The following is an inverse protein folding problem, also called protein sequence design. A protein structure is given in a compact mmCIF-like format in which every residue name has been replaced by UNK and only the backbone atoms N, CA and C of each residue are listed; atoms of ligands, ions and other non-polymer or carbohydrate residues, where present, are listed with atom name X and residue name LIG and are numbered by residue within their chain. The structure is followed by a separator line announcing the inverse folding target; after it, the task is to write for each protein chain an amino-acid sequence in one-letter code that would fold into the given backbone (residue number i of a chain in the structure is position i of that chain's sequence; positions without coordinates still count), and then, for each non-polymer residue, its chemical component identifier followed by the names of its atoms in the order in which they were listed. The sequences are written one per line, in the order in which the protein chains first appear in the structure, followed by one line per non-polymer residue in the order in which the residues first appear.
data_IF_721257629632
#
_entry.id   IF_721257629632
#
_cell.length_a   1.000
_cell.length_b   1.000
_cell.length_c   1.000
_cell.angle_alpha   90.00
_cell.angle_beta   90.00
_cell.angle_gamma   90.00
#
_symmetry.space_group_name_H-M   'P 1'
#
loop_
_entity.id
_entity.type
_entity.pdbx_description
1 polymer ?
#
# COMPACT_ATOMS: atom_id res chain seq x y z
N UNK A 1 -12.13 3.31 11.98
CA UNK A 1 -11.79 3.25 10.74
C UNK A 1 -10.34 4.16 11.40
N UNK A 2 -9.09 3.44 10.04
CA UNK A 2 -7.70 3.90 10.46
C UNK A 2 -7.15 4.17 8.86
N UNK A 3 -7.09 5.08 8.61
CA UNK A 3 -6.15 5.59 7.20
C UNK A 3 -4.48 5.54 7.22
N UNK A 4 -3.96 4.47 6.59
CA UNK A 4 -2.30 4.92 6.61
C UNK A 4 -2.09 4.70 5.08
N UNK A 5 -0.93 4.59 4.93
CA UNK A 5 -0.18 4.38 4.12
C UNK A 5 -0.14 2.98 3.90
N UNK A 6 -0.57 1.78 2.80
CA UNK A 6 -0.04 0.66 2.59
C UNK A 6 -0.32 0.35 1.29
N UNK A 7 1.03 -0.64 0.63
CA UNK A 7 1.20 -1.26 -0.34
C UNK A 7 1.88 -2.63 -0.20
N UNK A 8 2.25 -3.23 -1.29
CA UNK A 8 3.28 -4.29 -0.85
C UNK A 8 4.62 -4.58 -0.81
N UNK A 9 5.04 -3.43 -0.96
CA UNK A 9 6.61 -2.38 -0.40
C UNK A 9 6.46 -2.48 1.15
N UNK A 10 5.65 -1.67 1.76
CA UNK A 10 5.30 -1.26 2.79
C UNK A 10 3.89 -1.57 3.53
N UNK A 11 3.81 -2.63 3.95
CA UNK A 11 2.63 -3.95 4.35
C UNK A 11 2.07 -2.87 5.98
N UNK A 12 3.28 -3.07 6.89
CA UNK A 12 2.56 -2.37 8.32
C UNK A 12 1.62 -3.59 8.96
N UNK A 13 2.32 -4.97 8.43
CA UNK A 13 1.19 -6.25 9.51
C UNK A 13 0.92 -6.04 10.80
N UNK A 14 1.75 -5.44 11.52
CA UNK A 14 1.77 -5.63 13.07
C UNK A 14 0.63 -4.91 13.73
N UNK A 15 0.53 -3.55 12.63
CA UNK A 15 -0.76 -2.52 13.10
C UNK A 15 -1.49 -2.86 12.00
N UNK A 16 -1.87 -3.48 11.36
CA UNK A 16 -3.07 -3.78 10.60
C UNK A 16 -3.81 -4.89 11.54
N UNK A 17 -3.08 -5.63 12.31
CA UNK A 17 -3.30 -6.95 12.96
C UNK A 17 -4.11 -6.02 14.60
N UNK A 18 -3.19 -5.18 14.58
CA UNK A 18 -3.68 -4.16 16.02
C UNK A 18 -5.05 -3.23 15.64
N UNK A 19 -5.27 -3.52 14.52
CA UNK A 19 -6.44 -2.55 14.14
C UNK A 19 -7.58 -3.49 14.01
N UNK A 20 -7.37 -4.91 13.33
CA UNK A 20 -8.05 -6.14 13.37
C UNK A 20 -8.87 -6.19 14.27
N UNK A 21 -7.64 -6.69 15.53
CA UNK A 21 -7.92 -7.38 16.57
C UNK A 21 -9.34 -5.64 17.33
N UNK A 22 -9.29 -4.86 17.14
CA UNK A 22 -9.78 -3.62 17.75
C UNK A 22 -11.26 -3.20 17.17
N UNK A 23 -11.50 -4.31 16.46
CA UNK A 23 -12.98 -3.97 14.78
C UNK A 23 -12.68 -2.79 14.70
N UNK A 24 -11.17 -1.90 14.41
CA UNK A 24 -10.91 -0.88 13.60
C UNK A 24 -10.63 -1.20 12.29
N UNK A 25 -11.56 -0.92 11.28
CA UNK A 25 -11.30 -1.11 9.65
C UNK A 25 -10.28 -0.28 9.04
N UNK A 26 -8.90 -0.63 8.76
CA UNK A 26 -7.41 -0.47 8.21
C UNK A 26 -8.11 -0.17 6.75
N UNK A 27 -7.81 1.35 6.30
CA UNK A 27 -7.84 1.71 5.23
C UNK A 27 -6.87 2.00 4.41
N UNK A 28 -6.11 1.51 3.12
CA UNK A 28 -5.06 1.72 3.03
C UNK A 28 -5.01 2.81 1.67
N UNK A 29 -4.39 4.21 1.49
CA UNK A 29 -3.71 4.54 0.44
C UNK A 29 -2.66 4.54 0.08
N UNK A 30 -2.14 5.71 -1.09
CA UNK A 30 -1.42 4.84 -1.94
C UNK A 30 -0.96 3.22 -2.35
N UNK A 31 -2.54 2.38 -2.69
CA UNK A 31 -2.08 0.93 -2.35
C UNK A 31 -1.49 0.74 -3.63
N UNK A 32 -1.14 1.34 -4.72
CA UNK A 32 0.24 0.97 -6.12
C UNK A 32 1.54 1.23 -5.53
N UNK A 33 1.52 1.94 -4.88
CA UNK A 33 3.07 2.98 -4.46
C UNK A 33 2.95 3.70 -4.77
N UNK A 34 2.24 4.52 -5.36
CA UNK A 34 2.36 6.22 -5.77
C UNK A 34 3.52 6.31 -6.70
N UNK A 35 3.83 5.65 -7.88
CA UNK A 35 4.92 5.62 -9.34
C UNK A 35 4.91 7.39 -9.71
N UNK A 36 4.03 7.97 -9.31
CA UNK A 36 3.69 9.12 -9.69
C UNK A 36 3.83 10.24 -8.93
N UNK A 37 4.56 10.08 -7.81
CA UNK A 37 4.58 11.40 -7.04
C UNK A 37 5.64 12.38 -7.30
N UNK A 38 5.38 13.69 -6.44
CA UNK A 38 6.27 14.74 -7.19
C UNK A 38 7.57 14.14 -7.16
N UNK A 39 8.67 14.57 -7.83
CA UNK A 39 9.87 14.28 -7.63
C UNK A 39 10.98 14.64 -6.32
N UNK A 40 10.21 15.86 -5.86
CA UNK A 40 10.37 16.53 -4.19
C UNK A 40 10.22 15.41 -3.34
N UNK A 41 9.34 14.67 -3.45
CA UNK A 41 9.03 13.24 -2.06
C UNK A 41 9.75 12.31 -2.73
N UNK A 42 10.13 12.00 -3.87
CA UNK A 42 11.36 10.62 -4.08
C UNK A 42 12.35 10.68 -3.77
N UNK A 43 12.72 9.35 -3.59
CA UNK A 43 14.22 9.10 -2.71
C UNK A 43 14.91 7.98 -3.65
N UNK A 44 16.43 7.92 -3.49
CA UNK A 44 16.99 6.58 -4.16
C UNK A 44 16.43 5.64 -3.84
N UNK A 45 16.21 5.49 -2.85
CA UNK A 45 15.90 3.98 -2.08
C UNK A 45 14.30 3.75 -2.65
N UNK A 46 13.56 4.16 -2.99
CA UNK A 46 12.06 3.94 -2.90
C UNK A 46 11.80 2.94 -3.97
N UNK A 47 10.97 2.42 -3.91
CA UNK A 47 10.62 1.12 -5.13
C UNK A 47 9.21 1.45 -5.24
N UNK A 48 9.23 0.19 -6.46
CA UNK A 48 7.79 0.64 -7.72
C UNK A 48 7.44 -0.98 -7.33
N UNK A 49 6.51 -1.08 -6.57
CA UNK A 49 5.59 -2.13 -6.39
C UNK A 49 4.95 -2.94 -7.17
N UNK A 50 4.59 -2.18 -8.71
CA UNK A 50 3.84 -2.43 -9.69
C UNK A 50 4.57 -3.10 -10.64
N UNK A 51 6.04 -2.83 -10.45
CA UNK A 51 7.54 -3.46 -11.26
C UNK A 51 8.23 -5.00 -10.66
N UNK A 52 7.61 -5.00 -9.16
CA UNK A 52 7.92 -6.09 -8.52
C UNK A 52 7.78 -7.41 -9.07
N UNK A 53 8.58 -8.41 -9.49
CA UNK A 53 8.23 -9.68 -10.36
C UNK A 53 7.95 -10.41 -9.59
N UNK A 54 7.51 -10.44 -8.42
CA UNK A 54 6.33 -11.31 -7.60
C UNK A 54 4.79 -10.98 -8.13
N UNK A 55 4.70 -9.50 -8.03
CA UNK A 55 3.67 -8.86 -8.68
C UNK A 55 3.16 -9.02 -9.99
N UNK A 56 3.94 -8.85 -10.62
CA UNK A 56 4.07 -9.09 -12.01
C UNK A 56 3.82 -10.56 -12.67
N UNK A 57 4.38 -11.79 -11.72
CA UNK A 57 3.86 -12.95 -12.47
C UNK A 57 2.21 -13.22 -11.71
N UNK A 58 1.68 -12.78 -10.79
CA UNK A 58 0.71 -12.67 -10.22
C UNK A 58 -0.30 -11.95 -11.33
N UNK A 59 0.12 -10.77 -12.07
CA UNK A 59 -0.82 -10.39 -12.73
C UNK A 59 -0.70 -11.09 -13.95
N UNK A 60 0.29 -11.63 -14.80
CA UNK A 60 0.25 -11.98 -15.51
C UNK A 60 -0.48 -13.94 -16.01
N UNK A 61 -0.71 -14.60 -14.59
CA UNK A 61 -1.49 -15.57 -14.17
C UNK A 61 -2.62 -15.00 -14.11
N UNK A 62 -3.28 -13.90 -13.26
CA UNK A 62 -4.62 -13.37 -13.90
C UNK A 62 -4.79 -12.78 -15.28
N UNK A 63 -4.26 -12.16 -16.12
CA UNK A 63 -4.04 -11.34 -17.00
C UNK A 63 -4.97 -10.50 -16.70
N UNK A 64 -4.00 -9.56 -15.87
CA UNK A 64 -4.46 -8.18 -15.14
C UNK A 64 -3.21 -7.56 -15.15
N UNK A 65 -3.80 -6.11 -15.19
CA UNK A 65 -2.40 -5.06 -14.56
C UNK A 65 -2.09 -5.24 -13.51
N UNK A 66 -0.19 -5.41 -13.08
CA UNK A 66 -0.48 -5.25 -11.78
C UNK A 66 -0.70 -4.23 -10.87
N UNK A 67 -1.06 -2.70 -11.02
CA UNK A 67 -1.82 -2.77 -9.90
C UNK A 67 -2.97 -3.36 -9.37
N UNK A 68 -3.84 -3.87 -10.22
CA UNK A 68 -4.81 -4.97 -9.70
C UNK A 68 -4.47 -5.86 -8.88
N UNK A 69 -3.45 -6.68 -8.92
CA UNK A 69 -2.87 -7.44 -7.59
C UNK A 69 -2.65 -6.68 -6.91
N UNK A 70 -2.16 -5.50 -6.61
CA UNK A 70 -1.84 -4.63 -5.59
C UNK A 70 -3.00 -4.54 -4.39
N UNK A 71 -4.46 -4.52 -5.34
CA UNK A 71 -5.35 -4.04 -4.63
C UNK A 71 -6.06 -5.14 -4.55
N UNK A 72 -6.07 -5.93 -4.99
CA UNK A 72 -6.93 -7.40 -4.42
C UNK A 72 -6.31 -8.09 -3.26
N UNK A 73 -4.69 -7.76 -2.96
CA UNK A 73 -3.76 -8.09 -2.16
C UNK A 73 -4.27 -7.03 -1.02
N UNK A 74 -4.48 -6.03 -0.71
CA UNK A 74 -4.84 -4.93 0.32
C UNK A 74 -6.57 -5.77 0.38
N UNK A 75 -7.67 -5.88 -0.39
CA UNK A 75 -8.66 -6.54 0.17
C UNK A 75 -9.10 -7.83 0.34
N UNK A 76 -7.92 -8.68 -0.43
CA UNK A 76 -7.70 -10.28 0.94
C UNK A 76 -7.21 -10.05 1.93
N UNK A 77 -6.52 -9.35 2.53
CA UNK A 77 -5.98 -8.45 3.97
C UNK A 77 -7.15 -7.71 4.51
N UNK A 78 -8.06 -8.02 4.04
CA UNK A 78 -9.29 -6.95 4.89
C UNK A 78 -9.09 -5.42 4.91
N UNK A 79 -7.91 -5.27 3.87
CA UNK A 79 -8.15 -3.60 3.84
C UNK A 79 -8.35 -3.24 2.88
N UNK A 80 -8.97 -1.77 3.08
CA UNK A 80 -9.99 -1.26 1.86
C UNK A 80 -8.70 -0.14 1.34
N UNK A 81 -8.53 -0.36 0.08
CA UNK A 81 -7.71 0.23 -0.79
C UNK A 81 -8.38 1.47 -0.95
N UNK A 82 -7.72 2.38 -1.62
CA UNK A 82 -8.49 3.78 -1.79
C UNK A 82 -7.89 4.20 -3.26
N UNK A 83 -7.58 3.70 -4.29
CA UNK A 83 -6.83 4.25 -5.31
C UNK A 83 -7.58 5.13 -6.20
N UNK A 84 -6.43 5.93 -7.10
CA UNK A 84 -7.26 7.39 -7.70
C UNK A 84 -7.03 6.74 -9.38
N UNK A 85 -7.97 7.12 -9.97
CA UNK A 85 -8.09 7.10 -11.38
C UNK A 85 -9.18 8.14 -12.07
N UNK A 86 -8.90 8.58 -12.99
CA UNK A 86 -9.73 9.73 -14.00
C UNK A 86 -10.40 8.77 -15.54
N UNK A 87 -9.31 7.50 -15.61
CA UNK A 87 -9.43 6.79 -16.40
C UNK A 87 -10.87 5.95 -16.69
N UNK A 88 -12.19 5.98 -17.09
CA UNK A 88 -13.34 4.87 -16.82
C UNK A 88 -12.91 3.18 -16.46
N UNK A 89 -11.69 2.88 -17.89
CA UNK A 89 -11.28 1.38 -17.75
C UNK A 89 -10.76 1.44 -16.57
N UNK A 90 -9.89 2.16 -16.00
CA UNK A 90 -8.98 2.03 -14.69
C UNK A 90 -10.00 1.50 -13.63
N UNK A 91 -11.30 2.74 -13.27
CA UNK A 91 -11.61 2.00 -12.35
C UNK A 91 -12.74 1.60 -12.27
N UNK A 92 -13.46 0.97 -13.47
CA UNK A 92 -13.83 -0.35 -14.05
C UNK A 92 -12.95 -1.44 -13.19
N UNK A 93 -11.99 -1.79 -13.05
CA UNK A 93 -10.98 -3.15 -13.07
C UNK A 93 -10.69 -2.79 -11.94
N UNK A 94 -10.44 -1.38 -10.68
CA UNK A 94 -10.14 -1.10 -9.36
C UNK A 94 -11.44 -1.26 -8.76
N UNK A 95 -12.67 -1.36 -9.72
CA UNK A 95 -13.78 -1.64 -8.76
C UNK A 95 -14.28 -3.29 -8.55
N UNK A 96 -13.61 -3.79 -10.19
CA UNK A 96 -13.42 -4.94 -9.64
C UNK A 96 -12.65 -6.30 -8.95
N UNK A 97 -11.93 -5.41 -8.38
CA UNK A 97 -11.05 -6.19 -7.54
C UNK A 97 -11.95 -6.55 -5.99
N UNK A 98 -12.70 -5.12 -5.76
CA UNK A 98 -13.58 -5.78 -4.22
C UNK A 98 -14.51 -6.73 -4.70
N UNK A 99 -14.76 -6.78 -6.10
CA UNK A 99 -16.10 -8.00 -6.14
C UNK A 99 -15.27 -9.55 -5.68
N UNK A 100 -16.25 -10.16 -4.70
CA UNK A 100 -15.66 -11.38 -4.18
C UNK A 100 -15.22 -12.71 -5.16
N UNK A 101 -15.64 -12.73 -6.16
CA UNK A 101 -15.81 -13.80 -7.38
C UNK A 101 -15.34 -13.49 -8.44
N UNK A 102 -14.44 -12.16 -8.75
CA UNK A 102 -13.94 -11.89 -9.82
C UNK A 102 -12.36 -12.14 -9.84
N UNK A 103 -11.74 -11.78 -9.39
CA UNK A 103 -10.10 -12.10 -8.79
C UNK A 103 -9.80 -12.37 -7.63
N UNK A 104 -8.96 -13.64 -7.86
CA UNK A 104 -8.78 -14.39 -6.82
C UNK A 104 -7.34 -14.74 -6.57
N UNK A 105 -6.24 -14.21 -5.78
CA UNK A 105 -5.09 -14.58 -5.22
C UNK A 105 -5.36 -15.62 -4.45
N UNK A 106 -4.57 -16.81 -5.20
CA UNK A 106 -4.29 -18.04 -4.46
C UNK A 106 -3.24 -17.50 -2.97
N UNK A 107 -3.74 -18.69 -2.18
CA UNK A 107 -2.76 -18.68 -0.79
C UNK A 107 -0.89 -18.63 -0.79
N UNK A 108 -0.95 -19.23 -2.37
CA UNK A 108 1.12 -19.33 -2.59
C UNK A 108 1.26 -17.66 -2.32
N UNK A 109 0.55 -17.12 -3.74
CA UNK A 109 0.40 -16.33 -4.14
C UNK A 109 0.55 -14.80 -3.04
N UNK A 110 -0.49 -15.01 -1.93
CA UNK A 110 -0.62 -14.42 -0.72
C UNK A 110 0.54 -14.22 0.17
N UNK A 111 0.78 -15.56 0.07
CA UNK A 111 2.47 -15.61 0.87
C UNK A 111 3.83 -14.86 0.26
N UNK A 112 3.41 -15.29 -0.93
CA UNK A 112 4.61 -14.48 -1.76
C UNK A 112 4.68 -12.86 -1.29
N UNK A 113 3.45 -12.68 -2.10
CA UNK A 113 3.57 -10.86 -1.73
C UNK A 113 3.62 -10.28 -0.43
N UNK A 114 3.55 -11.39 0.90
CA UNK A 114 3.93 -11.00 1.92
C UNK A 114 5.34 -11.33 2.22
N UNK A 115 5.93 -11.54 1.46
CA UNK A 115 7.51 -11.60 1.43
C UNK A 115 7.96 -10.63 1.13
N UNK A 116 7.53 -9.69 0.18
CA UNK A 116 8.42 -8.57 -0.47
C UNK A 116 7.93 -7.20 0.09
N UNK A 117 8.17 -7.66 1.92
CA UNK A 117 7.37 -5.97 2.22
C UNK A 117 9.23 -5.55 2.20
N UNK A 118 9.43 -4.55 1.72
CA UNK A 118 10.69 -3.17 2.37
C UNK A 118 11.16 -2.24 3.18
N UNK A 119 9.76 -2.49 3.88
CA UNK A 119 9.96 -1.21 5.20
C UNK A 119 9.95 0.29 4.33
N UNK A 120 9.33 0.14 2.83
CA UNK A 120 9.44 1.26 1.64
C UNK A 120 8.71 2.14 2.18
N UNK A 121 8.12 3.34 3.00
CA UNK A 121 7.15 3.94 3.09
C UNK A 121 7.50 5.56 2.24
N UNK A 122 6.72 5.91 1.22
CA UNK A 122 6.64 7.01 0.31
C UNK A 122 6.16 7.98 0.47
N UNK A 123 5.22 8.14 1.19
CA UNK A 123 4.70 9.41 1.63
C UNK A 123 5.54 9.89 3.36
N UNK A 124 6.50 10.37 2.67
CA UNK A 124 7.22 11.10 4.19
C UNK A 124 6.75 11.76 5.43
N UNK A 125 6.08 12.85 4.56
CA UNK A 125 5.52 13.91 5.40
C UNK A 125 6.21 15.21 5.56
N UNK A 126 7.24 15.17 4.27
CA UNK A 126 7.47 16.48 4.42
C UNK A 126 7.20 17.79 4.16
N UNK A 127 6.13 17.55 3.84
CA UNK A 127 4.73 19.04 3.63
C UNK A 127 4.78 19.30 5.06
N UNK A 128 4.47 18.47 5.91
CA UNK A 128 3.83 18.83 7.19
C UNK A 128 5.01 19.20 8.40
N UNK A 129 6.18 19.38 7.65
CA UNK A 129 7.63 19.70 8.80
C UNK A 129 7.20 21.11 9.09
N UNK A 130 7.58 21.71 10.31
CA UNK A 130 7.48 22.71 10.64
C UNK A 130 8.73 23.70 10.77
N UNK A 131 9.06 24.75 10.82
CA UNK A 131 9.93 26.02 10.43
C UNK A 131 10.96 25.34 11.07
N UNK A 132 11.29 24.88 12.12
CA UNK A 132 12.98 24.74 12.70
C UNK A 132 12.86 22.38 13.04
N UNK A 133 11.94 22.38 12.34
CA UNK A 133 12.26 20.86 12.57
C UNK A 133 13.68 19.88 11.54
N UNK A 134 13.96 19.15 12.28
CA UNK A 134 15.59 18.27 12.28
C UNK A 134 15.50 17.79 11.05
N UNK A 135 14.48 16.91 10.64
CA UNK A 135 14.51 16.42 8.85
C UNK A 135 12.30 15.37 9.17
N UNK A 136 12.58 14.73 8.51
CA UNK A 136 10.78 14.21 8.34
C UNK A 136 10.80 12.90 8.89
N UNK A 137 11.81 12.70 9.72
CA UNK A 137 11.75 11.50 10.53
C UNK A 137 11.11 11.89 12.13
N UNK A 138 10.86 13.13 12.48
CA UNK A 138 10.68 13.78 13.47
C UNK A 138 9.39 13.88 13.38
N UNK A 139 8.25 13.47 12.57
CA UNK A 139 7.02 12.82 12.41
C UNK A 139 6.64 11.58 12.61
N UNK A 140 7.70 10.57 13.11
CA UNK A 140 7.10 9.15 13.16
C UNK A 140 7.52 8.96 14.34
N UNK A 141 6.84 8.18 15.18
CA UNK A 141 7.08 7.56 16.43
C UNK A 141 8.29 6.34 16.30
N UNK A 142 9.55 6.48 15.22
CA UNK A 142 10.06 5.62 15.48
C UNK A 142 10.42 4.34 16.20
N UNK A 143 10.76 4.64 17.60
CA UNK A 143 10.88 4.09 19.13
C UNK A 143 9.59 3.78 19.54
N UNK A 144 8.57 3.76 18.44
CA UNK A 144 7.58 3.38 19.67
C UNK A 144 6.75 4.43 20.28
N UNK A 145 7.55 5.01 20.77
CA UNK A 145 7.12 6.00 22.15
C UNK A 145 6.31 7.54 21.53
N UNK A 146 4.90 6.90 22.16
CA UNK A 146 3.71 8.38 21.97
C UNK A 146 4.23 9.36 22.36
N UNK A 147 4.54 10.59 22.23
CA UNK A 147 5.11 11.78 22.91
C UNK A 147 3.72 12.36 23.21
N UNK A 148 3.43 12.23 24.62
CA UNK A 148 2.33 12.96 25.51
C UNK A 148 2.22 14.46 25.66
#
# INVERSE_FOLDING_TARGET
VNEMELHPHFQQQAFVDYLVEREIQPIGFCPIGSPKRPERDKTETDTVDIEDPVVVQAAERLGVHPAVVCLKWAVQRGVVPIPFSVTPSKIESNLRCALPDSLVLTDAEMEALGSIDKGCRLIKGQVFLWEDAAGWDVLWDEDGTIAT
#
